data_IF_004196030518
#
_entry.id   IF_004196030518
#
_cell.length_a   1.000
_cell.length_b   1.000
_cell.length_c   1.000
_cell.angle_alpha   90.00
_cell.angle_beta   90.00
_cell.angle_gamma   90.00
#
_symmetry.space_group_name_H-M   'P 1'
#
loop_
_entity.id
_entity.type
_entity.pdbx_description
1 polymer ?
#
# COMPACT_ATOMS: atom_id res chain seq x y z
N UNK A 1 -23.67 -10.31 -29.10
CA UNK A 1 -22.71 -9.23 -28.01
C UNK A 1 -21.13 -9.81 -28.73
N UNK A 2 -20.28 -8.80 -29.33
CA UNK A 2 -18.86 -9.73 -28.84
C UNK A 2 -18.47 -9.10 -27.59
N UNK A 3 -17.69 -10.09 -26.65
CA UNK A 3 -16.81 -9.91 -25.84
C UNK A 3 -15.81 -10.10 -26.01
N UNK A 4 -14.56 -9.62 -25.19
CA UNK A 4 -13.47 -9.75 -25.27
C UNK A 4 -13.09 -9.83 -23.65
N UNK A 5 -12.77 -11.55 -23.49
CA UNK A 5 -12.33 -11.91 -22.28
C UNK A 5 -10.71 -11.90 -22.03
N UNK A 6 -9.64 -11.25 -20.86
CA UNK A 6 -8.50 -11.16 -20.63
C UNK A 6 -9.02 -12.20 -19.15
N UNK A 7 -7.55 -12.83 -19.00
CA UNK A 7 -7.42 -13.39 -17.81
C UNK A 7 -5.99 -13.33 -17.16
N UNK A 8 -6.07 -12.66 -15.95
CA UNK A 8 -4.80 -12.09 -15.53
C UNK A 8 -4.60 -12.54 -14.02
N UNK A 9 -3.50 -13.71 -13.60
CA UNK A 9 -2.73 -14.19 -12.61
C UNK A 9 -1.59 -13.48 -12.12
N UNK A 10 -1.52 -13.07 -11.18
CA UNK A 10 -0.50 -12.22 -10.53
C UNK A 10 -0.37 -13.02 -9.45
N UNK A 11 0.69 -13.60 -8.71
CA UNK A 11 1.28 -13.75 -7.09
C UNK A 11 0.90 -12.89 -6.43
N UNK A 12 0.88 -11.83 -6.80
CA UNK A 12 0.48 -10.60 -5.31
C UNK A 12 -0.14 -9.63 -6.08
N UNK A 13 -1.38 -8.96 -5.85
CA UNK A 13 -1.91 -7.47 -6.17
C UNK A 13 -2.16 -6.70 -4.95
N UNK A 14 -2.05 -5.24 -5.41
CA UNK A 14 -2.32 -4.53 -4.88
C UNK A 14 -3.35 -3.41 -5.18
N UNK A 15 -4.53 -3.36 -5.11
CA UNK A 15 -5.66 -2.35 -5.88
C UNK A 15 -5.34 -0.88 -4.68
N UNK A 16 -4.50 0.30 -4.67
CA UNK A 16 -5.07 0.82 -3.79
C UNK A 16 -6.14 2.01 -3.19
N UNK A 17 -6.58 2.26 -2.45
CA UNK A 17 -7.53 2.70 -1.51
C UNK A 17 -7.30 4.21 -1.74
N UNK A 18 -7.56 4.71 -2.71
CA UNK A 18 -6.73 6.69 -2.55
C UNK A 18 -7.66 6.75 -1.04
N UNK A 19 -6.65 8.33 -0.49
CA UNK A 19 -6.80 8.86 0.81
C UNK A 19 -7.09 7.94 2.23
N UNK A 20 -5.75 7.18 1.76
CA UNK A 20 -5.35 6.09 3.21
C UNK A 20 -4.34 6.50 3.78
N UNK A 21 -4.19 7.08 5.55
CA UNK A 21 -3.52 7.91 5.78
C UNK A 21 -2.01 7.11 5.38
N UNK A 22 -0.77 7.83 5.44
CA UNK A 22 0.60 7.78 4.83
C UNK A 22 1.15 6.10 5.97
N UNK A 23 0.55 6.18 7.21
CA UNK A 23 0.81 4.62 7.42
C UNK A 23 0.63 3.89 7.36
N UNK A 24 -1.27 3.62 6.60
CA UNK A 24 -1.73 2.43 6.24
C UNK A 24 -2.19 2.20 4.84
N UNK A 25 -2.01 1.36 3.89
CA UNK A 25 -2.16 1.11 2.93
C UNK A 25 -3.06 0.27 2.87
N UNK A 26 -4.16 0.44 2.27
CA UNK A 26 -5.08 -0.53 2.58
C UNK A 26 -5.20 -0.77 1.12
N UNK A 27 -5.59 -2.14 0.30
CA UNK A 27 -5.99 -2.67 -0.89
C UNK A 27 -7.18 -3.14 -1.31
N UNK A 28 -8.21 -3.19 -2.43
CA UNK A 28 -9.04 -3.51 -2.36
C UNK A 28 -8.95 -4.92 -2.63
N UNK A 29 -10.23 -5.73 -2.44
CA UNK A 29 -10.44 -7.27 -2.85
C UNK A 29 -10.03 -7.64 -4.34
N UNK A 30 -10.76 -6.77 -5.11
CA UNK A 30 -10.85 -6.99 -6.56
C UNK A 30 -10.54 -5.34 -7.18
N UNK A 31 -9.80 -5.35 -8.35
CA UNK A 31 -9.51 -4.20 -9.12
C UNK A 31 -10.72 -3.17 -9.36
N UNK A 32 -10.15 -1.87 -8.81
CA UNK A 32 -11.36 -1.08 -9.17
C UNK A 32 -11.14 -0.35 -10.73
N UNK A 33 -12.88 -0.06 -11.61
CA UNK A 33 -13.17 0.12 -12.70
C UNK A 33 -11.50 1.03 -13.03
N UNK A 34 -11.39 2.33 -12.75
CA UNK A 34 -9.74 2.68 -12.62
C UNK A 34 -8.75 2.20 -13.05
N UNK A 35 -8.55 1.06 -12.41
CA UNK A 35 -7.27 0.37 -12.22
C UNK A 35 -7.21 -0.48 -13.58
N UNK A 36 -8.41 -0.80 -14.12
CA UNK A 36 -8.87 -1.80 -15.28
C UNK A 36 -8.96 -0.89 -16.43
N UNK A 37 -9.46 0.11 -16.73
CA UNK A 37 -9.22 1.16 -17.78
C UNK A 37 -7.53 1.21 -17.43
N UNK A 38 -6.90 1.79 -16.54
CA UNK A 38 -5.41 2.25 -16.39
C UNK A 38 -4.54 0.96 -16.50
N UNK A 39 -4.93 -0.49 -16.10
CA UNK A 39 -4.24 -1.15 -17.29
C UNK A 39 -4.52 -1.46 -18.94
N UNK A 40 -5.16 -1.64 -19.25
CA UNK A 40 -5.69 -1.58 -20.35
C UNK A 40 -5.12 -0.72 -21.73
N UNK A 41 -5.10 0.36 -21.63
CA UNK A 41 -4.60 2.19 -21.82
C UNK A 41 -3.11 1.68 -21.34
N UNK A 42 -2.40 1.82 -20.75
CA UNK A 42 -1.31 0.79 -20.31
C UNK A 42 -0.92 -0.21 -21.68
N UNK A 43 -1.34 -1.08 -21.77
CA UNK A 43 -0.85 -2.12 -22.46
C UNK A 43 -1.08 -1.95 -23.99
N UNK A 44 -1.83 -1.00 -24.46
CA UNK A 44 -2.35 -0.55 -26.19
C UNK A 44 -0.93 1.09 -26.01
N UNK A 45 -0.56 1.30 -24.89
CA UNK A 45 0.39 2.68 -25.10
C UNK A 45 -0.33 3.72 -25.62
N UNK A 46 -1.24 4.20 -25.31
CA UNK A 46 -2.47 5.49 -25.39
C UNK A 46 -2.99 6.20 -24.53
N UNK A 47 -2.07 5.85 -23.17
CA UNK A 47 -2.22 6.67 -21.70
C UNK A 47 -3.08 8.08 -22.29
N UNK A 48 -2.63 8.73 -23.14
CA UNK A 48 -3.24 10.25 -23.29
C UNK A 48 -4.67 10.58 -23.91
N UNK A 49 -5.06 9.40 -23.97
CA UNK A 49 -6.49 8.81 -25.15
C UNK A 49 -7.94 8.73 -24.05
N UNK A 50 -7.21 8.70 -22.43
CA UNK A 50 -8.43 8.35 -21.85
C UNK A 50 -9.58 8.47 -21.82
N UNK A 51 -9.72 10.21 -21.89
CA UNK A 51 -10.70 10.72 -22.11
C UNK A 51 -11.81 10.80 -22.85
N UNK A 52 -11.15 10.33 -23.83
CA UNK A 52 -11.62 9.74 -25.40
C UNK A 52 -12.10 8.08 -25.54
N UNK A 53 -11.25 7.46 -24.53
CA UNK A 53 -11.96 5.92 -24.53
C UNK A 53 -12.87 5.92 -23.43
N UNK A 54 -13.17 6.79 -22.64
CA UNK A 54 -14.35 7.37 -21.12
C UNK A 54 -15.87 7.82 -22.05
N UNK A 55 -15.30 8.68 -23.03
CA UNK A 55 -16.41 9.11 -23.57
C UNK A 55 -17.36 7.73 -24.40
N UNK A 56 -16.58 6.47 -24.91
CA UNK A 56 -16.86 6.38 -25.73
C UNK A 56 -18.12 4.81 -24.80
N UNK A 57 -19.28 4.60 -24.93
CA UNK A 57 -19.99 3.23 -24.35
C UNK A 57 -19.43 1.86 -24.78
N UNK A 58 -18.89 1.76 -23.09
CA UNK A 58 -18.31 0.33 -23.03
C UNK A 58 -18.51 -0.54 -22.19
N UNK A 59 -18.41 -1.66 -21.60
CA UNK A 59 -19.22 -2.18 -20.30
C UNK A 59 -18.09 -2.86 -20.33
N UNK A 60 -17.42 -2.74 -18.75
CA UNK A 60 -16.29 -3.37 -18.44
C UNK A 60 -16.95 -4.52 -16.96
N UNK A 61 -16.79 -6.15 -16.81
CA UNK A 61 -16.75 -6.41 -16.25
C UNK A 61 -15.70 -7.17 -15.34
N UNK A 62 -15.94 -7.06 -13.94
CA UNK A 62 -14.05 -7.91 -13.49
C UNK A 62 -14.91 -9.06 -12.18
N UNK A 63 -14.40 -9.98 -12.40
CA UNK A 63 -14.79 -11.37 -11.90
C UNK A 63 -13.00 -11.38 -11.16
N UNK A 64 -12.80 -12.12 -10.13
CA UNK A 64 -11.31 -12.39 -9.39
C UNK A 64 -11.80 -13.69 -8.04
N UNK A 65 -10.83 -14.36 -8.28
CA UNK A 65 -11.10 -15.05 -6.97
C UNK A 65 -9.33 -15.01 -6.45
N UNK A 66 -9.18 -14.94 -5.28
CA UNK A 66 -8.01 -14.33 -4.00
C UNK A 66 -8.09 -15.67 -3.52
N UNK A 67 -7.12 -16.27 -2.80
CA UNK A 67 -7.00 -16.79 -1.76
C UNK A 67 -6.53 -16.38 -0.48
N UNK A 68 -5.98 -15.57 0.15
CA UNK A 68 -5.32 -14.74 1.08
C UNK A 68 -5.41 -13.45 1.07
N UNK A 69 -5.85 -12.75 2.07
CA UNK A 69 -5.48 -11.34 2.05
C UNK A 69 -3.89 -11.24 2.91
N UNK A 70 -3.64 -10.55 2.52
CA UNK A 70 -1.93 -10.39 3.27
C UNK A 70 -2.04 -9.20 3.65
N UNK A 71 -1.38 -8.98 4.89
CA UNK A 71 -1.05 -7.84 5.32
C UNK A 71 0.42 -8.09 5.67
N UNK A 72 1.13 -6.88 5.21
CA UNK A 72 2.47 -6.67 5.80
C UNK A 72 3.03 -5.54 6.34
N UNK A 73 3.81 -5.51 7.47
CA UNK A 73 4.56 -4.30 8.03
C UNK A 73 5.94 -4.61 7.18
N UNK A 74 5.86 -2.28 6.68
CA UNK A 74 7.06 -1.85 6.23
C UNK A 74 7.45 -0.72 6.78
N UNK A 75 8.80 -1.03 7.27
CA UNK A 75 9.33 -0.14 7.81
C UNK A 75 10.34 0.81 7.38
N UNK A 76 10.11 2.59 6.66
CA UNK A 76 11.15 2.93 5.82
C UNK A 76 12.18 3.75 7.18
N UNK A 77 13.13 3.31 6.41
CA UNK A 77 14.63 3.91 7.50
C UNK A 77 14.49 5.50 7.14
N UNK A 78 14.86 6.50 7.87
CA UNK A 78 15.02 7.71 7.44
C UNK A 78 16.93 7.52 7.03
N UNK A 79 17.77 7.16 5.90
CA UNK A 79 19.23 7.26 5.64
C UNK A 79 18.99 8.92 5.50
N UNK A 80 19.54 10.02 6.48
CA UNK A 80 20.20 11.24 6.44
C UNK A 80 21.50 10.96 6.24
N UNK A 81 22.22 11.61 4.81
CA UNK A 81 23.30 11.68 4.67
C UNK A 81 24.51 11.74 5.45
N UNK A 82 24.95 12.10 6.75
CA UNK A 82 25.42 12.17 7.72
C UNK A 82 26.34 10.77 8.05
N UNK A 83 25.51 9.49 7.91
CA UNK A 83 26.03 8.44 8.63
C UNK A 83 25.87 7.25 7.50
N UNK A 84 27.17 7.63 6.47
CA UNK A 84 27.42 6.48 5.60
C UNK A 84 28.76 5.79 5.98
N UNK A 85 29.54 6.23 7.07
CA UNK A 85 30.95 5.68 7.65
C UNK A 85 30.31 4.75 8.81
N UNK A 86 30.63 3.84 9.06
CA UNK A 86 30.36 3.14 10.40
C UNK A 86 28.95 2.52 10.69
N UNK A 87 28.28 1.72 10.21
CA UNK A 87 27.43 0.80 10.67
C UNK A 87 27.58 -0.24 9.37
N UNK A 88 27.69 -1.18 9.05
CA UNK A 88 28.02 -2.47 8.12
C UNK A 88 27.59 -3.42 9.60
N UNK A 89 25.84 -3.27 9.47
CA UNK A 89 25.21 -4.63 10.02
C UNK A 89 25.85 -5.63 10.68
N UNK A 90 25.77 -4.65 12.31
CA UNK A 90 25.83 -6.16 13.52
C UNK A 90 24.81 -6.06 13.56
N UNK A 91 24.08 -7.01 13.73
CA UNK A 91 23.43 -8.35 14.42
C UNK A 91 23.14 -8.60 15.63
N UNK A 92 22.23 -7.84 16.28
CA UNK A 92 22.73 -7.92 18.16
C UNK A 92 21.78 -9.48 17.69
N UNK A 93 22.58 -10.09 18.58
CA UNK A 93 22.15 -11.61 19.04
C UNK A 93 21.05 -11.37 20.34
N UNK A 94 19.99 -12.62 19.91
CA UNK A 94 19.20 -12.22 20.92
C UNK A 94 19.81 -12.30 22.53
N UNK A 95 19.42 -11.35 23.16
CA UNK A 95 20.32 -11.43 24.64
C UNK A 95 20.71 -9.66 24.94
N UNK A 96 21.51 -9.34 24.15
CA UNK A 96 22.32 -7.79 24.38
C UNK A 96 21.43 -6.84 24.59
N UNK A 97 21.51 -5.92 26.35
CA UNK A 97 20.40 -4.57 26.48
C UNK A 97 20.83 -3.76 25.83
N UNK A 98 19.84 -3.52 24.78
CA UNK A 98 19.64 -2.16 23.95
C UNK A 98 20.06 -0.70 24.70
N UNK A 99 21.17 0.01 24.34
CA UNK A 99 21.64 1.35 24.83
C UNK A 99 20.13 1.86 24.94
N UNK A 100 19.58 2.46 26.16
CA UNK A 100 18.81 3.31 26.18
C UNK A 100 19.13 5.10 25.79
N UNK A 101 18.77 4.86 24.80
CA UNK A 101 18.41 6.31 23.88
C UNK A 101 17.69 6.60 23.12
N UNK A 102 15.97 6.40 23.69
CA UNK A 102 15.27 6.96 22.91
C UNK A 102 15.55 8.21 22.55
N UNK A 103 15.63 8.83 21.42
CA UNK A 103 15.19 10.56 20.93
C UNK A 103 13.99 10.55 20.75
N UNK A 104 12.86 11.42 22.32
CA UNK A 104 12.38 12.44 21.80
C UNK A 104 11.24 12.25 20.65
N UNK A 105 10.85 11.32 20.36
CA UNK A 105 9.43 10.96 19.13
C UNK A 105 8.62 10.36 19.83
N UNK A 106 8.68 9.85 20.99
CA UNK A 106 7.09 9.38 21.53
C UNK A 106 6.57 10.20 22.75
N UNK A 107 5.83 11.64 21.87
CA UNK A 107 4.66 11.89 22.28
C UNK A 107 3.66 12.18 21.84
N UNK A 108 2.74 11.26 21.58
CA UNK A 108 1.15 11.55 21.37
C UNK A 108 1.12 11.30 22.74
N UNK A 109 0.17 12.58 23.39
CA UNK A 109 -0.20 12.60 24.80
C UNK A 109 -1.75 12.27 24.66
N UNK A 110 -2.20 11.88 25.61
CA UNK A 110 -3.65 12.02 26.22
C UNK A 110 -5.16 11.70 25.24
N UNK A 111 -5.67 10.72 25.65
CA UNK A 111 -6.84 10.70 25.98
C UNK A 111 -7.32 9.89 27.20
N UNK A 112 -7.66 10.84 27.76
CA UNK A 112 -8.67 10.77 29.19
C UNK A 112 -8.86 9.21 29.99
N UNK A 113 -8.24 8.98 31.00
CA UNK A 113 -8.94 7.90 32.03
C UNK A 113 -10.28 8.21 32.44
N UNK A 114 -10.89 6.88 33.14
CA UNK A 114 -12.13 7.28 33.54
C UNK A 114 -12.25 8.20 34.88
N UNK A 115 -13.24 8.78 34.95
CA UNK A 115 -13.37 9.17 36.11
C UNK A 115 -14.11 8.21 37.60
N UNK A 116 -13.43 8.03 38.35
CA UNK A 116 -13.97 7.27 39.17
C UNK A 116 -14.87 7.96 40.35
N UNK A 117 -15.80 7.81 40.73
CA UNK A 117 -17.10 8.18 41.81
C UNK A 117 -16.88 7.33 43.01
N UNK A 118 -16.53 8.33 44.37
CA UNK A 118 -16.81 8.10 45.41
C UNK A 118 -16.70 9.32 46.18
#
# INVERSE_FOLDING_TARGET
>A
MKVLRISLQAQTAHYRIPFTQLRYRQSYPLPPYSTVIGLMMNIIGEQERIDEFLSKQFGVFVSGKFGVISQEYVWYRNLHKKEQETNDLTIYPAGAAAPLACPAYCRYDTHKSPTEHH
#
